data_IF_888871473340
#
_entry.id   IF_888871473340
#
_cell.length_a   1.000
_cell.length_b   1.000
_cell.length_c   1.000
_cell.angle_alpha   90.00
_cell.angle_beta   90.00
_cell.angle_gamma   90.00
#
_symmetry.space_group_name_H-M   'P 1'
#
loop_
_entity.id
_entity.type
_entity.pdbx_description
1 polymer ?
#
# COMPACT_ATOMS: atom_id res chain seq x y z
N UNK A 1 -7.45 9.38 12.68
CA UNK A 1 -8.76 10.50 13.17
C UNK A 1 -8.55 11.72 12.36
N UNK A 2 -7.69 12.10 12.03
CA UNK A 2 -7.34 13.49 10.68
C UNK A 2 -8.20 13.15 9.79
N UNK A 3 -8.06 12.21 8.80
CA UNK A 3 -8.63 12.26 7.26
C UNK A 3 -10.33 11.97 7.62
N UNK A 4 -11.10 11.22 8.12
CA UNK A 4 -12.72 11.00 8.50
C UNK A 4 -13.11 12.37 8.99
N UNK A 5 -12.18 13.44 9.64
CA UNK A 5 -12.48 14.78 10.12
C UNK A 5 -12.18 15.93 8.87
N UNK A 6 -11.18 15.18 7.77
CA UNK A 6 -10.99 16.25 6.41
C UNK A 6 -12.15 15.78 5.47
N UNK A 7 -12.43 14.65 5.56
CA UNK A 7 -13.28 14.24 4.60
C UNK A 7 -15.04 15.04 5.20
N UNK A 8 -14.95 15.21 6.49
CA UNK A 8 -15.98 15.89 7.19
C UNK A 8 -16.33 17.46 6.98
N UNK A 9 -15.17 18.25 6.52
CA UNK A 9 -14.50 19.98 6.16
C UNK A 9 -14.77 19.95 4.90
N UNK A 10 -13.78 19.43 3.36
CA UNK A 10 -14.06 19.05 2.38
C UNK A 10 -15.12 18.61 1.95
N UNK A 11 -16.08 18.03 1.56
CA UNK A 11 -17.01 17.22 1.40
C UNK A 11 -17.64 17.39 -0.16
N UNK A 12 -17.72 18.77 -0.09
CA UNK A 12 -18.14 19.04 -1.49
C UNK A 12 -17.25 19.25 -1.99
N UNK A 13 -16.05 19.64 -2.21
CA UNK A 13 -14.88 19.11 -2.61
C UNK A 13 -14.91 17.93 -3.68
N UNK A 14 -14.86 16.68 -2.33
CA UNK A 14 -14.51 15.76 -2.96
C UNK A 14 -15.79 14.97 -3.49
N UNK A 15 -16.92 15.25 -3.39
CA UNK A 15 -18.21 14.97 -4.15
C UNK A 15 -18.03 15.44 -5.24
N UNK A 16 -17.62 17.03 -5.70
CA UNK A 16 -17.22 16.95 -7.14
C UNK A 16 -15.97 16.69 -7.69
N UNK A 17 -14.80 16.45 -6.96
CA UNK A 17 -14.09 15.46 -7.32
C UNK A 17 -14.21 14.09 -8.46
N UNK A 18 -14.96 13.31 -7.36
CA UNK A 18 -15.44 12.20 -7.60
C UNK A 18 -16.53 12.15 -8.85
N UNK A 19 -17.29 13.23 -8.42
CA UNK A 19 -18.05 13.36 -9.74
C UNK A 19 -17.57 13.49 -11.38
N UNK A 20 -16.29 13.96 -11.36
CA UNK A 20 -15.29 13.62 -12.61
C UNK A 20 -14.86 12.39 -13.16
N UNK A 21 -14.89 11.08 -12.21
CA UNK A 21 -14.37 9.76 -12.46
C UNK A 21 -15.62 9.35 -13.50
N UNK A 22 -16.84 9.74 -14.42
CA UNK A 22 -17.42 9.11 -14.99
C UNK A 22 -17.04 7.42 -15.37
N UNK A 23 -17.78 7.21 -16.27
CA UNK A 23 -17.76 5.93 -16.75
C UNK A 23 -16.61 5.93 -18.43
N UNK A 24 -16.53 7.30 -18.75
CA UNK A 24 -15.38 7.12 -19.76
C UNK A 24 -14.01 7.88 -19.23
N UNK A 25 -13.54 8.25 -18.01
CA UNK A 25 -12.75 8.12 -17.37
C UNK A 25 -12.21 6.56 -16.80
N UNK A 26 -11.57 6.39 -17.60
CA UNK A 26 -10.51 4.75 -17.00
C UNK A 26 -9.88 5.36 -15.55
N UNK A 27 -9.90 4.46 -14.64
CA UNK A 27 -8.78 4.57 -13.62
C UNK A 27 -7.72 3.43 -13.28
N UNK A 28 -6.43 3.69 -13.99
CA UNK A 28 -5.64 2.90 -13.53
C UNK A 28 -4.58 3.54 -12.14
N UNK A 29 -4.23 2.36 -11.40
CA UNK A 29 -3.52 2.80 -10.15
C UNK A 29 -3.01 1.22 -9.54
N UNK A 30 -1.45 1.68 -9.56
CA UNK A 30 -0.65 0.62 -8.64
C UNK A 30 -0.32 1.20 -7.56
N UNK A 31 -0.49 -0.26 -6.68
CA UNK A 31 0.09 0.44 -4.89
C UNK A 31 1.05 -0.78 -5.28
N UNK A 32 2.41 -0.17 -4.59
CA UNK A 32 3.37 -1.32 -4.20
C UNK A 32 3.97 -0.48 -2.64
N UNK A 33 4.56 -1.98 -2.34
CA UNK A 33 5.81 -1.61 -0.35
C UNK A 33 6.96 -1.56 -1.20
N UNK A 34 7.22 -0.49 -0.44
CA UNK A 34 8.97 -0.16 -0.99
C UNK A 34 9.59 -1.41 -0.10
N UNK A 35 9.35 -1.66 0.89
CA UNK A 35 10.14 -2.24 1.41
C UNK A 35 9.89 -3.43 0.67
N UNK A 36 8.99 -4.03 0.37
CA UNK A 36 9.24 -5.00 -0.39
C UNK A 36 9.91 -5.15 -1.71
N UNK A 37 9.70 -3.89 -2.22
CA UNK A 37 11.13 -3.99 -3.22
C UNK A 37 12.55 -3.79 -3.15
N UNK A 38 12.96 -2.92 -1.93
CA UNK A 38 14.14 -3.13 -1.65
C UNK A 38 14.48 -4.14 -0.66
N UNK A 39 13.75 -5.39 -0.29
CA UNK A 39 14.54 -6.73 -0.01
C UNK A 39 14.34 -7.33 -1.55
N UNK A 40 13.44 -7.37 -1.99
CA UNK A 40 13.54 -8.53 -3.12
C UNK A 40 14.88 -7.93 -4.46
N UNK A 41 15.40 -6.97 -3.74
CA UNK A 41 16.66 -6.30 -4.64
C UNK A 41 17.79 -6.59 -4.09
N UNK A 42 17.49 -7.05 -2.78
CA UNK A 42 18.72 -7.06 -2.00
C UNK A 42 18.41 -8.98 -2.02
N UNK A 43 18.30 -9.46 -2.23
CA UNK A 43 18.00 -11.16 -2.47
C UNK A 43 17.95 -11.67 -4.02
N UNK A 44 18.02 -10.44 -4.78
CA UNK A 44 18.01 -11.09 -6.36
C UNK A 44 18.68 -12.06 -6.57
N UNK A 45 19.69 -12.33 -6.57
CA UNK A 45 20.51 -13.28 -6.57
C UNK A 45 20.54 -14.24 -6.31
N UNK A 46 19.71 -14.52 -5.03
CA UNK A 46 19.28 -16.00 -4.08
C UNK A 46 18.21 -16.43 -4.89
N UNK A 47 18.61 -17.41 -4.50
CA UNK A 47 17.46 -18.62 -5.02
C UNK A 47 17.15 -19.89 -3.76
N UNK A 48 15.60 -19.90 -3.84
CA UNK A 48 15.05 -21.44 -3.34
C UNK A 48 16.24 -22.45 -3.29
N UNK A 49 15.95 -23.18 -1.97
CA UNK A 49 16.73 -24.26 -2.27
C UNK A 49 16.39 -25.25 -0.98
N UNK A 50 16.68 -26.89 -1.20
CA UNK A 50 16.19 -27.87 -0.30
C UNK A 50 16.75 -27.21 1.34
N UNK A 51 17.26 -26.72 1.48
CA UNK A 51 17.88 -26.05 3.00
C UNK A 51 17.00 -24.61 2.95
N UNK A 52 16.98 -23.90 2.21
CA UNK A 52 16.64 -22.26 2.60
C UNK A 52 15.90 -22.28 1.47
N UNK A 53 14.59 -21.63 2.16
CA UNK A 53 12.77 -20.99 1.70
C UNK A 53 13.63 -19.17 1.36
N UNK A 54 14.01 -18.48 0.42
CA UNK A 54 14.27 -17.16 0.32
C UNK A 54 13.30 -16.53 0.21
N UNK A 55 11.96 -17.32 -0.08
CA UNK A 55 10.80 -16.14 -0.30
C UNK A 55 10.26 -15.73 1.34
N UNK A 56 9.94 -16.57 1.91
CA UNK A 56 9.20 -17.20 3.45
C UNK A 56 10.59 -15.86 4.48
N UNK A 57 11.83 -16.04 3.70
CA UNK A 57 12.24 -14.58 4.10
C UNK A 57 12.55 -13.59 3.99
N UNK A 58 12.08 -13.30 3.08
CA UNK A 58 11.99 -12.22 2.58
C UNK A 58 10.43 -11.67 3.24
N UNK A 59 9.65 -12.59 3.23
CA UNK A 59 7.88 -12.21 4.18
C UNK A 59 8.69 -12.07 5.57
N UNK A 60 9.39 -12.69 6.19
CA UNK A 60 9.78 -12.48 7.49
C UNK A 60 10.67 -11.34 7.92
N UNK A 61 10.90 -10.66 6.93
CA UNK A 61 12.09 -9.65 7.05
C UNK A 61 10.95 -8.51 6.81
N UNK A 62 10.14 -8.15 6.14
CA UNK A 62 9.06 -7.36 5.24
C UNK A 62 8.32 -7.36 6.26
N UNK A 63 7.71 -8.58 7.19
CA UNK A 63 6.77 -7.98 8.12
C UNK A 63 7.07 -7.82 9.58
N UNK A 64 8.37 -7.99 10.08
CA UNK A 64 9.22 -7.85 11.19
C UNK A 64 9.39 -6.17 10.57
N UNK A 65 9.70 -5.57 9.76
CA UNK A 65 9.73 -4.20 9.41
C UNK A 65 8.32 -3.47 9.78
N UNK A 66 7.39 -4.19 9.06
CA UNK A 66 5.93 -3.51 8.91
C UNK A 66 5.58 -3.54 10.81
N UNK A 67 5.72 -4.32 11.36
CA UNK A 67 5.29 -4.57 12.61
C UNK A 67 5.98 -3.69 13.37
N UNK A 68 7.40 -3.91 13.64
CA UNK A 68 8.16 -3.45 14.86
C UNK A 68 8.52 -2.22 14.23
N UNK A 69 8.24 -1.45 13.04
CA UNK A 69 8.85 -0.09 12.50
C UNK A 69 10.15 0.40 12.90
N UNK A 70 11.00 -0.69 12.64
CA UNK A 70 12.84 -0.20 13.43
C UNK A 70 12.93 1.43 12.38
N UNK A 71 13.43 2.44 13.45
CA UNK A 71 13.30 3.40 12.97
C UNK A 71 14.91 3.84 12.26
N UNK A 72 15.55 3.33 13.04
CA UNK A 72 16.99 2.66 11.70
C UNK A 72 17.49 2.17 11.27
N UNK A 73 16.37 1.36 11.12
CA UNK A 73 16.70 0.41 9.29
C UNK A 73 15.56 1.19 8.70
N UNK A 74 14.21 1.34 8.96
CA UNK A 74 13.81 2.42 7.83
C UNK A 74 14.27 3.65 7.14
N UNK A 75 15.53 4.53 8.01
CA UNK A 75 16.19 5.66 7.95
C UNK A 75 17.13 5.33 7.13
N UNK A 76 17.84 3.97 7.32
CA UNK A 76 19.15 3.36 6.61
C UNK A 76 18.97 3.16 5.08
N UNK A 77 17.70 2.83 4.67
CA UNK A 77 16.86 2.84 3.28
C UNK A 77 17.46 3.84 2.56
N UNK A 78 17.29 5.04 2.78
CA UNK A 78 17.36 6.29 2.49
C UNK A 78 19.42 6.46 2.51
N UNK A 79 20.01 5.74 2.60
CA UNK A 79 21.93 6.09 2.61
C UNK A 79 22.24 5.01 2.03
N UNK A 80 22.89 4.45 2.53
CA UNK A 80 23.77 2.93 1.58
C UNK A 80 23.09 1.90 1.81
N UNK A 81 23.19 1.13 0.95
CA UNK A 81 22.93 -0.26 0.96
C UNK A 81 23.33 -1.35 2.33
N UNK A 82 24.97 -1.14 2.57
CA UNK A 82 25.77 -1.51 3.34
C UNK A 82 25.26 -1.31 4.77
N UNK A 83 24.72 0.07 4.89
CA UNK A 83 24.71 0.70 6.41
C UNK A 83 22.50 -0.30 6.81
N UNK A 84 21.65 -0.04 5.58
CA UNK A 84 20.79 -0.96 5.51
C UNK A 84 21.24 -2.05 6.20
N UNK A 85 21.45 -3.13 5.37
CA UNK A 85 22.15 -4.58 5.95
C UNK A 85 22.71 -4.33 7.52
N UNK A 86 23.78 -3.46 7.93
CA UNK A 86 23.64 -3.26 9.42
C UNK A 86 22.93 -3.34 10.10
N UNK A 87 22.61 -1.92 9.77
CA UNK A 87 21.23 -1.34 10.59
C UNK A 87 19.85 -3.10 10.59
N UNK A 88 19.49 -3.69 9.76
CA UNK A 88 18.78 -4.94 10.16
C UNK A 88 19.17 -5.84 10.61
N UNK A 89 20.55 -6.55 10.76
CA UNK A 89 21.17 -7.61 11.04
C UNK A 89 21.15 -7.21 12.65
N UNK A 90 21.50 -5.91 13.24
CA UNK A 90 21.25 -5.23 15.08
C UNK A 90 20.22 -5.34 15.27
N UNK A 91 19.12 -4.98 14.18
CA UNK A 91 17.58 -5.09 15.24
C UNK A 91 17.26 -6.39 15.10
N UNK A 92 17.19 -7.13 13.97
CA UNK A 92 17.15 -8.58 14.17
C UNK A 92 17.28 -9.40 15.45
N UNK A 93 18.99 -8.76 16.03
CA UNK A 93 19.46 -9.53 17.03
C UNK A 93 18.74 -8.61 18.35
N UNK A 94 18.75 -7.35 18.23
CA UNK A 94 17.92 -7.20 19.58
C UNK A 94 16.68 -7.39 19.71
N UNK A 95 16.09 -7.87 18.86
CA UNK A 95 14.41 -8.86 18.46
C UNK A 95 14.55 -9.84 19.61
N UNK A 96 15.61 -10.60 18.96
CA UNK A 96 15.89 -12.21 19.60
C UNK A 96 16.05 -12.13 21.21
N UNK A 97 16.85 -11.24 21.32
CA UNK A 97 16.93 -10.99 22.96
C UNK A 97 15.81 -10.53 23.31
N UNK A 98 15.36 -9.48 23.01
CA UNK A 98 13.95 -9.20 23.61
C UNK A 98 12.62 -10.17 23.47
N UNK A 99 12.75 -11.10 22.54
CA UNK A 99 12.04 -12.06 22.54
C UNK A 99 12.22 -13.58 23.53
N UNK A 100 13.32 -13.38 24.18
CA UNK A 100 13.68 -14.27 25.36
C UNK A 100 12.52 -13.90 26.61
N UNK A 101 11.71 -12.89 26.68
CA UNK A 101 10.91 -12.71 27.69
C UNK A 101 9.62 -13.56 27.60
N UNK A 102 9.23 -14.12 25.85
CA UNK A 102 8.58 -14.83 25.69
C UNK A 102 8.39 -16.23 24.33
N UNK A 103 9.38 -16.71 24.99
CA UNK A 103 9.77 -17.83 24.13
C UNK A 103 8.68 -18.49 23.46
N UNK A 104 7.97 -19.28 23.98
CA UNK A 104 7.07 -19.73 23.80
C UNK A 104 6.52 -19.47 22.54
N UNK A 105 5.61 -17.96 22.70
CA UNK A 105 5.47 -17.26 21.10
C UNK A 105 5.81 -17.12 20.24
N UNK A 106 6.77 -17.07 20.29
CA UNK A 106 7.79 -16.63 19.51
C UNK A 106 9.53 -17.08 19.05
N UNK A 107 8.83 -18.36 19.42
CA UNK A 107 9.95 -18.92 18.76
C UNK A 107 10.28 -19.49 17.16
N UNK A 108 8.80 -19.33 16.58
CA UNK A 108 9.18 -19.44 14.77
C UNK A 108 9.45 -18.20 14.54
N UNK A 109 9.47 -16.86 15.29
CA UNK A 109 10.10 -15.97 14.15
C UNK A 109 11.56 -15.62 15.20
N UNK A 110 11.77 -16.36 15.99
CA UNK A 110 13.17 -16.44 16.55
C UNK A 110 13.94 -17.35 15.38
N UNK A 111 13.58 -18.07 15.29
CA UNK A 111 14.49 -19.53 14.15
C UNK A 111 14.36 -18.46 12.97
N UNK A 112 13.05 -17.56 12.43
CA UNK A 112 13.44 -17.26 11.31
C UNK A 112 14.72 -15.94 11.27
N UNK A 113 14.28 -15.20 12.37
CA UNK A 113 15.54 -14.51 12.55
C UNK A 113 17.07 -14.90 12.48
N UNK A 114 16.97 -16.01 13.22
CA UNK A 114 18.72 -16.84 13.09
C UNK A 114 19.06 -17.00 12.02
N UNK A 115 17.98 -17.71 10.97
CA UNK A 115 17.84 -18.00 9.49
C UNK A 115 18.59 -16.48 8.50
N UNK A 116 17.85 -15.67 8.53
CA UNK A 116 17.53 -14.70 8.48
C UNK A 116 19.27 -14.33 8.30
N UNK A 117 19.83 -14.01 9.43
CA UNK A 117 21.11 -13.56 10.16
C UNK A 117 22.51 -14.12 9.54
N UNK A 118 22.02 -15.25 9.00
CA UNK A 118 23.09 -16.26 8.57
C UNK A 118 23.41 -16.12 7.32
N UNK A 119 22.22 -15.53 6.43
CA UNK A 119 22.18 -15.26 5.18
C UNK A 119 22.72 -13.88 4.75
N UNK A 120 22.21 -12.90 5.54
CA UNK A 120 22.52 -11.23 5.22
C UNK A 120 24.46 -11.32 6.08
N UNK A 121 25.23 -12.33 6.64
CA UNK A 121 26.27 -11.99 6.70
C UNK A 121 27.16 -12.70 5.14
N UNK A 122 26.55 -13.08 4.55
CA UNK A 122 26.94 -13.81 3.54
C UNK A 122 26.42 -13.20 1.82
N UNK A 123 25.48 -12.05 2.26
CA UNK A 123 24.75 -11.25 1.42
C UNK A 123 25.72 -10.11 0.11
N UNK A 124 25.83 -10.50 -1.10
CA UNK A 124 26.60 -9.49 -1.62
C UNK A 124 25.49 -8.70 -1.53
N UNK A 125 25.95 -7.34 -1.05
CA UNK A 125 24.74 -6.14 -0.91
C UNK A 125 25.26 -5.42 -2.00
N UNK A 126 23.55 -5.18 -3.13
CA UNK A 126 23.95 -4.32 -4.38
C UNK A 126 24.62 -2.99 -3.70
N UNK A 127 24.96 -2.25 -5.22
CA UNK A 127 25.87 -1.16 -4.84
C UNK A 127 24.86 -0.27 -4.87
N UNK A 128 23.38 -0.45 -5.22
CA UNK A 128 22.58 0.86 -4.74
C UNK A 128 21.33 0.22 -4.39
N UNK A 129 20.04 1.09 -3.53
CA UNK A 129 18.86 0.24 -3.73
C UNK A 129 17.57 1.82 -4.68
N UNK A 130 18.30 1.81 -5.71
CA UNK A 130 17.40 2.99 -6.49
C UNK A 130 15.82 2.30 -6.73
N UNK A 131 14.91 3.34 -6.42
CA UNK A 131 13.17 2.72 -6.57
C UNK A 131 13.18 3.02 -7.86
N UNK A 132 12.16 1.92 -8.71
CA UNK A 132 11.96 2.44 -10.19
C UNK A 132 10.66 2.50 -10.64
N UNK A 133 9.70 2.55 -11.27
CA UNK A 133 8.38 2.58 -11.74
C UNK A 133 7.87 1.44 -12.14
N UNK A 134 9.21 0.89 -13.07
CA UNK A 134 8.97 -0.30 -14.24
C UNK A 134 7.71 -1.25 -14.17
N UNK A 135 7.82 -1.47 -12.67
CA UNK A 135 6.21 -2.30 -12.34
C UNK A 135 5.19 -1.66 -12.71
N UNK A 136 5.14 -0.57 -12.06
CA UNK A 136 3.50 0.28 -12.14
C UNK A 136 3.15 0.36 -13.60
N UNK A 137 4.40 0.89 -14.63
CA UNK A 137 4.13 0.87 -16.52
C UNK A 137 4.29 -0.85 -16.79
N UNK A 138 4.95 -1.68 -16.70
CA UNK A 138 3.96 -3.18 -17.07
C UNK A 138 3.39 -3.36 -17.20
N UNK A 139 2.60 -2.96 -15.62
CA UNK A 139 0.87 -3.16 -15.44
C UNK A 139 0.02 -2.44 -16.40
N UNK A 140 0.26 -1.41 -16.84
CA UNK A 140 -0.33 0.01 -17.09
C UNK A 140 -0.28 -0.98 -18.56
N UNK A 141 1.05 -1.12 -19.40
CA UNK A 141 1.20 -1.59 -20.68
C UNK A 141 0.19 -3.00 -21.03
N UNK A 142 -0.11 -3.81 -19.84
CA UNK A 142 -1.18 -4.93 -19.42
C UNK A 142 -2.78 -4.17 -20.06
N UNK A 143 -2.67 -3.19 -19.08
CA UNK A 143 -4.28 -2.52 -19.60
C UNK A 143 -4.55 -2.01 -20.80
N UNK A 144 -3.62 -1.71 -21.09
CA UNK A 144 -3.53 -0.50 -23.05
C UNK A 144 -3.98 -1.93 -23.56
N UNK A 145 -3.05 -3.08 -23.78
CA UNK A 145 -3.49 -4.64 -24.09
C UNK A 145 -4.85 -4.78 -24.13
N UNK A 146 -5.17 -5.00 -22.91
CA UNK A 146 -6.56 -5.14 -22.26
C UNK A 146 -7.66 -4.73 -23.33
N UNK A 147 -7.44 -3.48 -23.25
CA UNK A 147 -7.75 -1.73 -24.00
C UNK A 147 -8.22 -2.20 -25.72
N UNK A 148 -7.27 -2.68 -26.53
CA UNK A 148 -6.48 -2.92 -27.46
C UNK A 148 -6.14 -1.66 -27.80
N UNK A 149 -5.53 -0.37 -26.82
CA UNK A 149 -5.14 0.71 -26.87
C UNK A 149 -3.97 0.90 -28.08
N UNK A 150 -3.71 1.33 -29.10
CA UNK A 150 -2.60 1.33 -29.79
C UNK A 150 -1.60 2.82 -30.17
N UNK A 151 -2.88 3.30 -30.15
CA UNK A 151 -2.60 4.91 -30.23
C UNK A 151 -3.03 5.82 -29.17
N UNK A 152 -1.97 5.87 -28.80
CA UNK A 152 -1.99 7.10 -27.40
C UNK A 152 -1.10 7.87 -27.25
N UNK A 153 -1.03 9.19 -26.24
CA UNK A 153 -0.19 9.65 -25.46
C UNK A 153 -0.33 9.67 -24.40
N UNK A 154 0.91 9.19 -24.09
CA UNK A 154 1.45 9.31 -22.21
C UNK A 154 1.79 10.64 -21.42
N UNK A 155 0.97 11.15 -20.85
CA UNK A 155 1.58 12.43 -20.34
C UNK A 155 1.60 12.59 -18.94
N UNK A 156 3.26 12.12 -18.22
CA UNK A 156 3.38 12.60 -17.10
C UNK A 156 3.94 13.43 -16.68
N UNK A 157 3.77 13.43 -14.65
CA UNK A 157 4.43 14.52 -13.89
C UNK A 157 5.48 14.39 -13.65
N UNK A 158 6.23 15.70 -13.83
CA UNK A 158 7.87 15.77 -13.90
C UNK A 158 8.02 15.31 -12.55
N UNK A 159 8.92 14.27 -12.39
CA UNK A 159 9.78 14.02 -11.44
C UNK A 159 10.72 14.54 -11.10
N UNK A 160 11.30 15.11 -10.05
CA UNK A 160 12.93 15.33 -9.92
C UNK A 160 13.65 16.12 -11.30
N UNK A 161 14.90 16.21 -11.20
CA UNK A 161 15.70 16.40 -12.22
C UNK A 161 16.11 14.98 -13.13
N UNK A 162 15.99 13.98 -12.79
CA UNK A 162 16.55 12.83 -13.65
C UNK A 162 15.59 11.98 -14.30
N UNK A 163 13.95 12.93 -14.00
CA UNK A 163 12.94 12.20 -14.71
C UNK A 163 12.71 10.20 -14.45
N UNK A 164 13.39 10.14 -13.16
CA UNK A 164 13.15 8.13 -13.05
C UNK A 164 11.91 7.85 -13.86
N UNK A 165 10.30 8.12 -13.92
CA UNK A 165 8.99 7.83 -13.91
C UNK A 165 9.42 7.88 -15.56
N UNK A 166 9.36 8.79 -16.11
CA UNK A 166 9.87 9.28 -17.85
C UNK A 166 10.38 7.73 -17.81
N UNK A 167 11.53 8.02 -17.84
CA UNK A 167 12.82 6.46 -18.11
C UNK A 167 12.22 4.92 -17.67
N UNK A 168 11.45 5.02 -16.66
CA UNK A 168 10.54 3.92 -16.24
C UNK A 168 9.86 3.16 -17.12
N UNK A 169 9.04 4.55 -17.83
CA UNK A 169 7.80 4.20 -18.92
C UNK A 169 8.63 4.12 -20.44
N UNK A 170 9.39 4.50 -20.76
CA UNK A 170 10.28 4.60 -22.29
C UNK A 170 10.86 2.75 -21.65
N UNK A 171 11.81 2.74 -20.60
CA UNK A 171 12.19 0.91 -20.39
C UNK A 171 11.30 -0.11 -20.38
N UNK A 172 10.11 0.24 -20.14
CA UNK A 172 9.22 -0.82 -20.32
C UNK A 172 9.05 -0.92 -21.75
N UNK A 173 8.80 0.28 -22.75
CA UNK A 173 8.12 0.36 -23.82
C UNK A 173 6.73 1.03 -24.29
N UNK A 174 6.51 1.80 -23.31
CA UNK A 174 5.83 2.92 -23.78
C UNK A 174 5.82 3.55 -24.85
N UNK A 175 5.17 4.17 -25.36
CA UNK A 175 5.51 5.06 -26.39
C UNK A 175 4.51 6.40 -26.63
N UNK A 176 5.28 7.39 -27.18
CA UNK A 176 4.65 8.82 -26.89
C UNK A 176 4.86 9.27 -26.00
N UNK A 177 5.39 9.20 -25.06
CA UNK A 177 5.26 9.20 -23.34
C UNK A 177 6.08 10.50 -23.68
N UNK A 178 5.57 11.68 -22.80
CA UNK A 178 6.33 13.09 -22.39
C UNK A 178 5.61 13.59 -20.88
N UNK A 179 6.84 14.40 -20.46
CA UNK A 179 6.37 14.98 -19.40
C UNK A 179 6.04 16.34 -19.68
N UNK A 180 5.18 16.52 -18.75
CA UNK A 180 4.16 17.55 -18.28
C UNK A 180 4.19 18.78 -17.14
N UNK A 181 3.87 19.97 -16.69
CA UNK A 181 3.55 20.59 -15.10
C UNK A 181 1.82 20.23 -15.40
N UNK A 182 1.67 19.58 -14.26
CA UNK A 182 0.16 19.65 -13.45
C UNK A 182 -0.47 21.04 -13.87
N UNK A 183 -0.32 22.16 -13.54
CA UNK A 183 -0.70 23.38 -14.41
C UNK A 183 -1.39 23.40 -15.80
N UNK A 184 -0.35 22.83 -16.27
CA UNK A 184 -1.05 22.75 -17.49
C UNK A 184 -1.89 21.26 -18.04
N UNK A 185 -1.85 20.44 -17.31
CA UNK A 185 -2.35 19.18 -17.71
C UNK A 185 -3.43 19.33 -16.73
N UNK A 186 -4.76 18.43 -16.75
CA UNK A 186 -6.32 19.03 -16.07
C UNK A 186 -5.92 17.17 -15.91
N UNK A 187 -5.39 16.07 -16.61
CA UNK A 187 -5.39 14.44 -16.64
C UNK A 187 -4.39 14.35 -15.18
N UNK A 188 -3.45 15.13 -14.93
CA UNK A 188 -2.33 15.07 -14.14
C UNK A 188 -2.82 15.55 -12.92
N UNK A 189 -3.35 16.44 -12.62
CA UNK A 189 -4.15 17.27 -11.63
C UNK A 189 -5.18 16.49 -11.19
N UNK A 190 -6.06 15.05 -11.99
CA UNK A 190 -7.37 14.76 -11.30
C UNK A 190 -6.37 13.56 -10.96
N UNK A 191 -5.10 13.25 -11.80
CA UNK A 191 -4.80 11.61 -10.79
C UNK A 191 -4.15 11.82 -9.54
N UNK A 192 -3.26 13.12 -9.66
CA UNK A 192 -2.53 13.75 -8.37
C UNK A 192 -3.80 13.87 -6.95
N UNK A 193 -4.97 14.24 -7.58
CA UNK A 193 -5.83 14.38 -6.38
C UNK A 193 -6.13 13.19 -6.08
N UNK A 194 -6.74 12.37 -7.12
CA UNK A 194 -7.53 11.07 -6.74
C UNK A 194 -6.43 10.06 -6.21
N UNK A 195 -5.15 10.09 -6.28
CA UNK A 195 -4.13 9.29 -5.71
C UNK A 195 -3.76 9.60 -4.38
N UNK A 196 -3.90 11.31 -4.28
CA UNK A 196 -4.05 12.01 -3.01
C UNK A 196 -5.09 11.76 -1.87
N UNK A 197 -6.23 11.24 -2.28
CA UNK A 197 -7.65 10.79 -1.57
C UNK A 197 -7.40 9.85 -1.18
N UNK A 198 -6.87 8.44 -2.01
CA UNK A 198 -6.46 7.05 -1.95
C UNK A 198 -5.45 6.87 -0.87
N UNK A 199 -4.30 7.31 -0.92
CA UNK A 199 -3.46 7.14 -0.40
C UNK A 199 -3.62 7.48 1.24
N UNK A 200 -4.62 8.68 1.47
CA UNK A 200 -4.52 9.93 2.95
C UNK A 200 -5.70 7.97 3.12
N UNK A 201 -6.74 7.88 2.75
CA UNK A 201 -7.81 6.66 3.55
C UNK A 201 -6.76 5.59 3.57
N UNK A 202 -6.17 5.19 2.79
CA UNK A 202 -4.94 4.16 3.06
C UNK A 202 -4.01 4.45 4.61
N UNK A 203 -3.95 5.14 4.46
CA UNK A 203 -2.40 5.79 5.13
C UNK A 203 -3.68 5.77 6.76
N UNK A 204 -4.65 6.32 6.71
CA UNK A 204 -5.49 6.39 7.83
C UNK A 204 -6.21 5.49 8.46
N UNK A 205 -6.42 4.16 7.43
CA UNK A 205 -6.73 2.80 8.02
C UNK A 205 -5.96 2.15 8.23
N UNK A 206 -4.49 2.21 7.98
CA UNK A 206 -3.35 2.04 8.35
C UNK A 206 -3.29 2.60 10.06
N UNK A 207 -3.00 3.74 10.05
CA UNK A 207 -3.04 4.03 11.45
C UNK A 207 -4.11 3.48 12.04
N UNK A 208 -5.12 3.64 12.27
CA UNK A 208 -6.32 3.44 13.29
C UNK A 208 -6.35 1.43 13.48
N UNK A 209 -5.70 0.73 12.55
CA UNK A 209 -5.56 -1.22 12.23
C UNK A 209 -3.99 -1.08 12.87
N UNK A 210 -3.34 -0.09 13.20
CA UNK A 210 -2.24 -0.14 13.87
C UNK A 210 -1.98 -0.99 15.49
N UNK A 211 -1.37 -2.36 15.68
CA UNK A 211 -1.07 -2.31 17.17
C UNK A 211 0.21 -2.18 17.38
N UNK A 212 0.22 -1.41 18.74
CA UNK A 212 1.25 -1.77 19.40
C UNK A 212 1.90 -2.68 20.00
N UNK A 213 3.08 -3.46 18.87
CA UNK A 213 3.79 -4.53 19.35
C UNK A 213 5.06 -4.73 20.19
N UNK A 214 5.60 -3.32 20.62
CA UNK A 214 6.46 -3.11 21.64
C UNK A 214 7.26 -4.09 23.01
N UNK A 215 5.68 -4.51 23.47
CA UNK A 215 5.87 -5.42 24.73
C UNK A 215 6.00 -6.78 24.39
N UNK A 216 5.06 -6.94 22.94
CA UNK A 216 5.37 -8.72 22.39
C UNK A 216 3.48 -8.77 22.67
N UNK A 217 2.45 -7.72 23.19
CA UNK A 217 1.56 -8.56 24.31
C UNK A 217 0.43 -8.40 22.75
N UNK A 218 -0.18 -9.27 22.54
CA UNK A 218 -0.90 -9.51 21.24
C UNK A 218 -2.54 -9.15 21.85
N UNK A 219 -3.20 -7.76 21.25
CA UNK A 219 -4.39 -7.36 21.54
C UNK A 219 -4.91 -7.14 19.81
N UNK A 220 -6.78 -7.48 19.96
CA UNK A 220 -7.19 -7.31 18.92
C UNK A 220 -7.66 -6.20 18.49
N UNK A 221 -7.04 -5.27 17.21
CA UNK A 221 -7.06 -4.21 16.89
C UNK A 221 -8.28 -4.02 16.17
N UNK A 222 -9.32 -3.04 16.67
CA UNK A 222 -10.05 -2.80 15.53
C UNK A 222 -10.92 -1.54 15.31
N UNK A 223 -10.73 -0.78 14.36
CA UNK A 223 -11.49 0.68 13.92
C UNK A 223 -11.78 1.01 15.01
N UNK A 224 -12.50 2.45 14.98
CA UNK A 224 -12.43 2.71 15.91
C UNK A 224 -13.71 3.36 15.77
N UNK A 225 -15.02 3.37 16.43
CA UNK A 225 -16.38 3.40 15.99
C UNK A 225 -17.08 4.80 15.43
N UNK A 226 -15.80 6.09 15.65
CA UNK A 226 -16.21 7.20 14.65
C UNK A 226 -15.75 6.67 13.74
N UNK A 227 -15.19 5.72 13.26
CA UNK A 227 -15.19 5.68 11.32
C UNK A 227 -16.17 5.06 10.67
N UNK A 228 -17.50 4.92 11.62
CA UNK A 228 -19.20 4.54 11.30
C UNK A 228 -19.61 5.90 11.98
N UNK A 229 -19.40 6.40 12.21
CA UNK A 229 -19.94 7.77 12.82
C UNK A 229 -20.91 9.02 12.32
N UNK A 230 -20.91 8.34 10.59
CA UNK A 230 -21.61 9.39 9.22
C UNK A 230 -22.64 9.72 9.29
N UNK A 231 -22.65 10.70 8.51
CA UNK A 231 -23.99 11.35 7.94
C UNK A 231 -24.57 11.14 6.53
N UNK A 232 -25.61 10.96 6.20
CA UNK A 232 -26.33 10.75 4.85
C UNK A 232 -25.19 10.96 3.63
N UNK A 233 -24.86 12.02 3.14
CA UNK A 233 -23.70 12.83 2.50
C UNK A 233 -22.45 11.86 2.36
N UNK A 234 -22.00 11.61 3.64
CA UNK A 234 -20.63 10.86 3.64
C UNK A 234 -20.76 9.29 3.30
N UNK A 235 -21.91 8.76 3.56
CA UNK A 235 -22.28 7.62 3.34
C UNK A 235 -22.34 7.65 1.57
N UNK A 236 -23.40 8.49 0.81
CA UNK A 236 -23.23 8.71 -0.17
C UNK A 236 -21.73 8.85 -1.25
N UNK A 237 -21.26 9.63 -0.28
CA UNK A 237 -19.82 10.06 -1.29
C UNK A 237 -19.08 8.33 -0.64
N UNK A 238 -18.85 7.81 -0.25
CA UNK A 238 -18.41 6.70 -0.08
C UNK A 238 -18.78 5.78 -1.48
N UNK A 239 -20.10 5.72 -1.20
CA UNK A 239 -20.87 4.60 -2.13
C UNK A 239 -20.51 5.45 -3.83
N UNK A 240 -20.60 6.27 -3.93
CA UNK A 240 -19.93 7.11 -5.67
C UNK A 240 -18.31 6.74 -5.47
N UNK A 241 -17.68 6.85 -4.31
CA UNK A 241 -15.90 6.62 -4.44
C UNK A 241 -16.03 5.08 -4.71
N UNK A 242 -16.38 4.00 -4.07
CA UNK A 242 -16.48 2.70 -3.94
C UNK A 242 -17.26 2.43 -5.54
N UNK A 243 -18.22 3.10 -6.74
CA UNK A 243 -18.22 2.94 -7.75
C UNK A 243 -17.02 3.55 -8.40
N UNK A 244 -16.65 3.81 -8.51
CA UNK A 244 -15.74 4.61 -8.96
C UNK A 244 -14.46 3.35 -9.21
N UNK A 245 -13.81 3.25 -8.11
CA UNK A 245 -12.66 2.22 -7.39
C UNK A 245 -13.00 1.25 -7.76
N UNK A 246 -14.49 0.62 -7.95
CA UNK A 246 -14.10 -0.98 -7.80
C UNK A 246 -15.54 -1.51 -8.76
N UNK A 247 -16.47 -0.64 -9.53
CA UNK A 247 -17.25 -0.99 -10.11
C UNK A 247 -17.08 -0.61 -12.06
N UNK A 248 -17.09 1.01 -11.75
CA UNK A 248 -16.51 1.14 -13.00
C UNK A 248 -15.40 0.78 -13.78
N UNK A 249 -15.65 0.61 -15.27
CA UNK A 249 -14.48 0.37 -16.26
C UNK A 249 -13.80 -1.20 -15.60
N UNK A 250 -14.52 -2.20 -15.86
CA UNK A 250 -14.22 -3.23 -15.28
C UNK A 250 -12.95 -4.26 -15.95
N UNK A 251 -11.98 -3.38 -16.12
CA UNK A 251 -10.99 -4.36 -16.60
C UNK A 251 -9.59 -4.72 -15.74
N UNK A 252 -9.43 -5.69 -15.57
CA UNK A 252 -8.15 -6.75 -15.19
C UNK A 252 -7.48 -5.81 -14.38
N UNK A 253 -6.85 -5.19 -15.86
CA UNK A 253 -5.48 -4.83 -15.52
C UNK A 253 -5.37 -3.17 -14.90
N UNK A 254 -6.94 -2.61 -14.34
CA UNK A 254 -7.13 -1.31 -13.71
C UNK A 254 -6.75 -1.13 -12.36
N UNK A 255 -6.47 -1.84 -12.19
CA UNK A 255 -5.64 -2.14 -10.26
C UNK A 255 -4.58 -2.92 -10.37
N UNK A 256 -3.42 -2.51 -9.67
CA UNK A 256 -2.50 -3.61 -9.52
C UNK A 256 -1.70 -3.07 -8.18
N UNK A 257 -1.60 -4.52 -7.31
CA UNK A 257 -0.91 -4.63 -5.98
C UNK A 257 0.61 -5.94 -5.90
N UNK A 258 1.43 -4.80 -5.61
CA UNK A 258 2.68 -5.90 -5.04
C UNK A 258 1.82 -6.94 -3.49
N UNK A 259 3.28 -8.20 -3.30
CA UNK A 259 2.49 -9.25 -2.67
C UNK A 259 2.23 -8.46 -1.14
N UNK A 260 2.37 -7.12 -1.03
CA UNK A 260 2.03 -6.74 0.57
C UNK A 260 1.22 -5.27 0.21
N UNK A 261 -0.24 -6.39 -0.37
CA UNK A 261 -1.38 -5.21 -0.02
C UNK A 261 -2.32 -5.44 1.14
N UNK A 262 -1.42 -5.61 2.29
CA UNK A 262 -2.48 -5.51 3.20
C UNK A 262 -3.38 -3.84 3.27
N UNK A 263 -2.74 -3.09 3.14
CA UNK A 263 -3.56 -1.72 3.22
C UNK A 263 -4.31 -1.73 2.43
N UNK A 264 -4.36 -1.63 0.83
CA UNK A 264 -5.12 -1.75 -0.47
C UNK A 264 -6.17 -2.52 -0.18
N UNK A 265 -5.95 -3.78 0.57
CA UNK A 265 -7.14 -5.00 0.62
C UNK A 265 -8.09 -4.00 1.68
N UNK A 266 -7.64 -3.71 2.62
CA UNK A 266 -8.29 -2.60 3.88
C UNK A 266 -9.07 -1.51 3.54
N UNK A 267 -8.29 -1.14 2.43
CA UNK A 267 -8.67 0.44 2.03
C UNK A 267 -10.27 -0.63 1.03
N UNK A 268 -9.98 -1.37 0.14
CA UNK A 268 -11.29 -2.01 -0.95
C UNK A 268 -12.10 -2.83 0.48
N UNK A 269 -11.87 -3.22 0.73
CA UNK A 269 -13.01 -4.04 1.93
C UNK A 269 -13.60 -3.24 2.91
N UNK A 270 -12.98 -1.65 3.19
CA UNK A 270 -13.84 -0.47 3.85
C UNK A 270 -14.51 -0.33 2.76
N UNK A 271 -14.03 0.32 1.64
CA UNK A 271 -15.41 1.25 0.38
C UNK A 271 -16.50 0.17 0.33
N UNK A 272 -16.36 -1.52 0.45
CA UNK A 272 -17.20 -2.40 0.11
C UNK A 272 -18.37 -2.29 0.83
N UNK A 273 -17.61 -1.82 2.59
CA UNK A 273 -18.18 -2.83 3.64
C UNK A 273 -19.54 -1.30 3.65
N UNK A 274 -18.90 -0.45 3.73
CA UNK A 274 -19.26 1.16 3.07
C UNK A 274 -20.67 1.21 2.57
N UNK A 275 -20.63 0.42 1.37
CA UNK A 275 -21.85 0.58 0.15
C UNK A 275 -22.83 -0.41 0.55
N UNK A 276 -22.76 -1.84 1.35
CA UNK A 276 -23.40 -1.78 1.90
C UNK A 276 -25.05 -1.61 2.26
N UNK A 277 -24.43 -0.17 3.34
CA UNK A 277 -25.90 0.84 3.69
C UNK A 277 -26.31 0.99 3.21
N UNK A 278 -27.91 1.18 3.01
CA UNK A 278 -28.70 1.41 2.01
C UNK A 278 -28.32 3.27 2.37
N UNK A 279 -28.63 3.40 3.65
CA UNK A 279 -28.79 4.71 4.31
C UNK A 279 -28.20 4.91 5.85
N UNK A 280 -27.92 6.09 6.24
CA UNK A 280 -27.24 6.20 7.68
C UNK A 280 -28.31 5.38 8.46
N UNK A 281 -29.55 5.22 8.42
CA UNK A 281 -30.19 4.37 9.60
C UNK A 281 -30.23 2.89 9.79
N UNK A 282 -29.48 2.74 8.77
CA UNK A 282 -28.82 1.07 9.03
C UNK A 282 -27.96 0.71 9.81
N UNK A 283 -26.51 1.82 9.49
CA UNK A 283 -25.64 1.83 10.63
C UNK A 283 -26.01 2.59 12.18
N UNK A 284 -27.31 2.98 12.36
CA UNK A 284 -28.11 2.98 13.52
C UNK A 284 -28.53 2.34 14.01
N UNK A 285 -29.42 1.26 13.61
CA UNK A 285 -29.84 0.26 13.57
C UNK A 285 -29.25 -1.25 14.11
N UNK A 286 -27.85 -1.29 13.50
CA UNK A 286 -27.28 -1.86 14.04
C UNK A 286 -26.40 -2.17 14.97
N UNK A 287 -26.77 -0.66 15.99
CA UNK A 287 -25.77 -0.40 16.80
C UNK A 287 -23.91 0.17 16.33
N UNK A 288 -23.88 1.31 16.57
CA UNK A 288 -22.67 2.07 16.36
C UNK A 288 -21.22 1.02 16.93
N UNK A 289 -21.96 0.54 18.38
CA UNK A 289 -20.66 0.38 18.74
C UNK A 289 -20.43 -1.15 18.31
N UNK A 290 -21.05 -1.66 17.53
CA UNK A 290 -20.47 -3.23 17.04
C UNK A 290 -20.58 -2.97 15.38
N UNK A 291 -20.23 -1.99 14.73
CA UNK A 291 -19.90 -1.73 13.71
C UNK A 291 -18.12 -1.85 13.15
N UNK A 292 -17.38 -1.78 13.89
CA UNK A 292 -15.63 -2.29 14.35
C UNK A 292 -15.76 -3.56 14.22
N UNK A 293 -16.35 -4.62 14.89
CA UNK A 293 -16.49 -5.76 14.74
C UNK A 293 -17.40 -6.50 13.71
N UNK A 294 -17.96 -5.97 13.28
CA UNK A 294 -19.04 -6.22 11.63
C UNK A 294 -18.07 -5.98 10.29
N UNK A 295 -17.18 -5.19 10.90
CA UNK A 295 -16.09 -4.58 9.50
C UNK A 295 -14.92 -5.55 9.72
N UNK A 296 -14.36 -5.92 10.77
CA UNK A 296 -13.72 -6.76 10.93
C UNK A 296 -13.98 -8.52 10.19
N UNK A 297 -15.25 -8.66 10.92
CA UNK A 297 -15.74 -9.64 10.58
C UNK A 297 -15.75 -10.11 8.70
N UNK A 298 -16.34 -9.19 8.13
CA UNK A 298 -16.23 -8.69 6.49
C UNK A 298 -15.04 -8.21 6.29
N UNK A 299 -14.04 -7.84 6.42
CA UNK A 299 -12.62 -8.15 6.00
C UNK A 299 -12.00 -9.32 6.43
N UNK A 300 -12.04 -9.90 6.96
CA UNK A 300 -11.47 -11.36 7.52
C UNK A 300 -11.97 -12.56 6.95
N UNK A 301 -13.19 -12.39 6.25
CA UNK A 301 -13.94 -13.88 5.47
C UNK A 301 -13.11 -13.85 4.07
#
# INVERSE_FOLDING_TARGET
MVLHHLILILLDFYEDLISLFDKKVIIYFSVSSKIEYIISQLFINYHNSVLVNIDFMKYSIIKAINVYQPKKVIEAIYKEPKLFVKELCSFLKERIIINQSNNILKEKENTAFQQILILLNDTEVPKKLDWSYFASFDDFEKLLTEMNIEDYKLIIDREGKKSHTLNSAIEVGLKNVIEEDSKNCIGIRMADMLIGLISRLMQSLKVSLRGDYKTGRVKKILLDSGWFALNQRQIDLYKKFYRVICVNNNYWYKAYAGIYSDDLIAFIGFLQFMNRFKNIDDIKNTNLKMQPEYYNAFVCE
#
